data_IF_030577441077
#
_entry.id   IF_030577441077
#
_cell.length_a   1.000
_cell.length_b   1.000
_cell.length_c   1.000
_cell.angle_alpha   90.00
_cell.angle_beta   90.00
_cell.angle_gamma   90.00
#
_symmetry.space_group_name_H-M   'P 1'
#
loop_
_entity.id
_entity.type
_entity.pdbx_description
1 polymer ?
#
# COMPACT_ATOMS: atom_id res chain seq x y z
N UNK A 1 14.84 -25.39 -77.30
CA UNK A 1 13.98 -26.44 -76.40
C UNK A 1 12.86 -25.25 -76.01
N UNK A 2 11.13 -25.42 -76.18
CA UNK A 2 10.22 -24.74 -76.11
C UNK A 2 9.80 -25.44 -74.13
N UNK A 3 9.70 -24.31 -73.72
CA UNK A 3 8.47 -24.17 -72.02
C UNK A 3 7.10 -23.58 -72.26
N UNK A 4 6.67 -24.36 -71.69
CA UNK A 4 5.05 -23.62 -71.68
C UNK A 4 4.77 -23.41 -70.31
N UNK A 5 4.77 -21.80 -69.99
CA UNK A 5 4.27 -21.77 -68.89
C UNK A 5 3.37 -21.01 -68.03
N UNK A 6 2.56 -21.72 -67.80
CA UNK A 6 1.26 -21.18 -67.37
C UNK A 6 1.09 -20.56 -65.53
N UNK A 7 0.72 -19.42 -65.57
CA UNK A 7 0.54 -18.28 -64.46
C UNK A 7 -0.54 -18.25 -63.58
N UNK A 8 -0.43 -18.68 -62.76
CA UNK A 8 -1.97 -18.40 -61.54
C UNK A 8 -1.54 -17.20 -61.10
N UNK A 9 -2.79 -16.09 -61.55
CA UNK A 9 -2.69 -14.59 -60.89
C UNK A 9 -4.23 -13.92 -60.41
N UNK A 10 -3.95 -14.62 -59.03
CA UNK A 10 -4.95 -14.49 -57.96
C UNK A 10 -5.18 -12.77 -57.77
N UNK A 11 -5.95 -12.24 -58.21
CA UNK A 11 -6.43 -10.38 -58.06
C UNK A 11 -6.51 -10.43 -56.62
N UNK A 12 -7.72 -11.42 -56.53
CA UNK A 12 -8.28 -10.62 -54.91
C UNK A 12 -8.33 -12.05 -54.48
N UNK A 13 -7.98 -11.79 -53.55
CA UNK A 13 -8.12 -13.43 -51.93
C UNK A 13 -8.94 -13.68 -51.58
N UNK A 14 -9.56 -14.62 -51.63
CA UNK A 14 -11.28 -15.22 -51.07
C UNK A 14 -10.88 -16.12 -49.93
N UNK A 15 -11.74 -15.93 -48.91
CA UNK A 15 -11.88 -17.28 -47.96
C UNK A 15 -11.49 -18.90 -48.86
N UNK A 16 -12.61 -18.88 -49.42
CA UNK A 16 -12.19 -20.20 -50.49
C UNK A 16 -11.12 -20.53 -50.96
N UNK A 17 -9.79 -19.30 -51.43
CA UNK A 17 -8.69 -19.94 -51.68
C UNK A 17 -7.42 -20.12 -50.61
N UNK A 18 -8.23 -20.10 -49.33
CA UNK A 18 -7.51 -20.43 -47.91
C UNK A 18 -7.42 -21.65 -47.97
N UNK A 19 -8.43 -22.76 -48.00
CA UNK A 19 -8.60 -23.53 -47.76
C UNK A 19 -8.28 -24.74 -48.86
N UNK A 20 -7.83 -23.84 -50.11
CA UNK A 20 -7.18 -24.29 -51.33
C UNK A 20 -5.54 -24.69 -51.33
N UNK A 21 -5.16 -25.75 -51.69
CA UNK A 21 -4.26 -26.18 -51.74
C UNK A 21 -3.07 -26.09 -53.70
N UNK A 22 -2.42 -24.80 -53.91
CA UNK A 22 -1.98 -24.42 -55.50
C UNK A 22 -1.25 -25.19 -55.62
N UNK A 23 -0.80 -25.92 -56.70
CA UNK A 23 -0.10 -27.31 -57.27
C UNK A 23 0.49 -26.24 -58.20
N UNK A 24 1.78 -26.03 -57.98
CA UNK A 24 3.11 -25.71 -59.27
C UNK A 24 3.14 -27.35 -59.46
N UNK A 25 3.49 -27.39 -61.07
CA UNK A 25 3.55 -28.72 -62.04
C UNK A 25 5.09 -27.84 -62.79
N UNK A 26 6.10 -28.84 -62.49
CA UNK A 26 7.14 -28.50 -63.79
C UNK A 26 7.18 -29.57 -64.48
N UNK A 27 7.33 -30.11 -66.04
CA UNK A 27 7.45 -31.20 -66.36
C UNK A 27 8.68 -31.10 -67.39
N UNK A 28 9.54 -32.21 -67.33
CA UNK A 28 10.80 -32.11 -68.06
C UNK A 28 11.01 -33.44 -68.93
N UNK A 29 11.29 -33.70 -69.48
CA UNK A 29 11.31 -34.76 -70.49
C UNK A 29 11.35 -36.13 -70.30
N UNK A 30 11.83 -36.06 -68.80
CA UNK A 30 12.53 -37.64 -67.74
C UNK A 30 11.34 -37.46 -66.68
N UNK A 31 11.31 -35.87 -65.42
CA UNK A 31 11.23 -35.98 -64.51
C UNK A 31 10.16 -34.97 -64.11
N UNK A 32 8.95 -35.07 -63.78
CA UNK A 32 7.91 -34.48 -63.30
C UNK A 32 7.80 -33.73 -61.59
N UNK A 33 8.21 -32.52 -61.11
CA UNK A 33 8.18 -31.56 -60.29
C UNK A 33 7.27 -31.33 -59.79
N UNK A 34 6.25 -31.48 -58.64
CA UNK A 34 5.47 -30.74 -58.42
C UNK A 34 5.73 -30.26 -56.66
N UNK A 35 5.27 -28.89 -56.50
CA UNK A 35 5.54 -28.39 -55.40
C UNK A 35 4.31 -27.45 -54.72
N UNK A 36 3.33 -27.85 -53.37
CA UNK A 36 2.42 -27.54 -52.67
C UNK A 36 2.79 -26.28 -52.21
N UNK A 37 1.75 -25.39 -52.57
CA UNK A 37 1.91 -23.81 -51.98
C UNK A 37 0.46 -23.71 -51.62
N UNK A 38 0.15 -23.32 -49.81
CA UNK A 38 -0.40 -23.19 -49.14
C UNK A 38 -0.27 -21.22 -49.18
N UNK A 39 -1.90 -21.06 -48.80
CA UNK A 39 -1.63 -19.54 -48.34
C UNK A 39 -2.22 -19.49 -46.84
N UNK A 40 -1.54 -18.66 -46.13
CA UNK A 40 -1.74 -18.87 -44.93
C UNK A 40 -2.12 -17.61 -44.38
N UNK A 41 -3.02 -16.66 -43.84
CA UNK A 41 -3.73 -15.44 -43.37
C UNK A 41 -2.25 -14.61 -42.72
N UNK A 42 -1.78 -14.00 -43.31
CA UNK A 42 -0.97 -12.95 -42.34
C UNK A 42 -1.65 -12.77 -40.94
N UNK A 43 -0.47 -13.42 -39.65
CA UNK A 43 -1.10 -12.85 -38.67
C UNK A 43 -0.65 -11.46 -38.48
N UNK A 44 -1.88 -10.30 -38.82
CA UNK A 44 -1.89 -9.37 -38.43
C UNK A 44 -1.68 -9.23 -36.92
N UNK A 45 -0.78 -8.52 -35.98
CA UNK A 45 -0.72 -8.41 -34.88
C UNK A 45 -1.77 -7.77 -34.36
N UNK A 46 -3.27 -8.75 -34.12
CA UNK A 46 -4.71 -8.51 -33.50
C UNK A 46 -3.76 -8.63 -31.62
N UNK A 47 -3.29 -7.16 -31.50
CA UNK A 47 -3.01 -6.97 -30.36
C UNK A 47 -3.71 -7.55 -29.52
N UNK A 48 -4.10 -8.15 -28.51
CA UNK A 48 -5.00 -9.00 -28.13
C UNK A 48 -5.81 -7.87 -27.15
N UNK A 49 -7.27 -7.39 -27.57
CA UNK A 49 -8.43 -6.47 -27.00
C UNK A 49 -8.27 -7.14 -25.79
N UNK A 50 -8.52 -8.24 -24.92
CA UNK A 50 -7.90 -8.16 -23.45
C UNK A 50 -6.93 -7.48 -22.78
N UNK A 51 -5.81 -6.89 -23.70
CA UNK A 51 -4.28 -6.03 -22.83
C UNK A 51 -5.54 -4.77 -23.03
N UNK A 52 -6.10 -4.17 -23.82
CA UNK A 52 -6.48 -2.85 -23.66
C UNK A 52 -7.56 -2.52 -22.74
N UNK A 53 -8.42 -3.74 -22.69
CA UNK A 53 -9.81 -3.16 -22.06
C UNK A 53 -9.05 -3.88 -20.49
N UNK A 54 -7.99 -4.76 -20.12
CA UNK A 54 -7.56 -4.18 -18.98
C UNK A 54 -6.57 -3.29 -18.42
N UNK A 55 -5.82 -2.53 -19.39
CA UNK A 55 -5.80 -1.23 -18.89
C UNK A 55 -6.48 -0.10 -18.93
N UNK A 56 -7.51 -0.34 -19.42
CA UNK A 56 -8.45 0.55 -19.57
C UNK A 56 -9.31 0.65 -18.14
N UNK A 57 -9.54 -0.47 -17.94
CA UNK A 57 -10.50 -0.73 -16.14
C UNK A 57 -9.12 -0.51 -15.62
N UNK A 58 -7.78 -0.62 -15.21
CA UNK A 58 -6.80 -0.03 -14.36
C UNK A 58 -7.17 1.49 -14.14
N UNK A 59 -7.08 2.27 -15.58
CA UNK A 59 -6.88 3.43 -15.45
C UNK A 59 -8.26 4.37 -14.91
N UNK A 60 -9.18 3.58 -14.89
CA UNK A 60 -10.78 3.66 -13.97
C UNK A 60 -10.37 3.54 -12.74
N UNK A 61 -10.03 2.66 -12.30
CA UNK A 61 -9.73 1.93 -11.10
C UNK A 61 -8.67 2.66 -10.26
N UNK A 62 -7.71 3.09 -10.65
CA UNK A 62 -6.90 3.69 -9.94
C UNK A 62 -6.95 5.02 -9.18
N UNK A 63 -7.67 6.18 -10.16
CA UNK A 63 -8.28 7.88 -9.52
C UNK A 63 -9.18 6.79 -8.23
N UNK A 64 -10.09 6.03 -8.84
CA UNK A 64 -10.83 6.12 -7.19
C UNK A 64 -10.70 5.71 -6.17
N UNK A 65 -9.51 4.23 -6.43
CA UNK A 65 -8.70 3.70 -4.90
C UNK A 65 -8.14 4.97 -4.41
N UNK A 66 -7.65 6.13 -5.52
CA UNK A 66 -6.31 7.26 -4.86
C UNK A 66 -7.61 8.11 -4.04
N UNK A 67 -8.40 8.51 -4.93
CA UNK A 67 -9.71 9.33 -4.06
C UNK A 67 -10.14 8.83 -2.39
N UNK A 68 -10.63 7.45 -2.58
CA UNK A 68 -10.75 6.59 -0.95
C UNK A 68 -9.77 6.17 -0.64
N UNK A 69 -8.10 6.49 -0.52
CA UNK A 69 -7.53 7.15 0.32
C UNK A 69 -7.14 8.30 0.77
N UNK A 70 -7.37 8.99 -0.10
CA UNK A 70 -7.15 10.36 0.67
C UNK A 70 -8.15 10.56 1.44
N UNK A 71 -9.55 10.41 0.75
CA UNK A 71 -10.55 10.26 1.94
C UNK A 71 -10.00 10.20 3.33
N UNK A 72 -10.20 8.61 3.36
CA UNK A 72 -9.67 7.85 4.67
C UNK A 72 -9.23 8.60 5.39
N UNK A 73 -7.68 8.94 4.41
CA UNK A 73 -6.41 9.90 5.16
C UNK A 73 -6.77 11.31 5.84
N UNK A 74 -7.78 11.80 5.04
CA UNK A 74 -8.52 13.06 5.47
C UNK A 74 -9.84 12.95 6.65
N UNK A 75 -10.09 11.72 6.71
CA UNK A 75 -11.09 11.27 8.21
C UNK A 75 -10.49 10.79 8.95
N UNK A 76 -9.40 10.00 9.09
CA UNK A 76 -8.54 9.65 9.61
C UNK A 76 -7.18 9.95 10.14
N UNK A 77 -7.03 11.83 9.76
CA UNK A 77 -5.97 12.72 10.42
C UNK A 77 -5.64 12.44 11.76
N UNK A 78 -7.02 13.05 12.53
CA UNK A 78 -7.23 13.45 13.20
C UNK A 78 -6.69 12.18 14.54
N UNK A 79 -6.71 11.11 14.87
CA UNK A 79 -6.84 9.62 14.99
C UNK A 79 -5.64 9.24 14.85
N UNK A 80 -5.03 9.64 12.89
CA UNK A 80 -3.42 9.45 12.81
C UNK A 80 -2.77 10.22 13.97
N UNK A 81 -3.06 11.51 14.12
CA UNK A 81 -1.78 12.55 15.05
C UNK A 81 -1.95 12.09 16.37
N UNK A 82 -3.27 12.03 17.16
CA UNK A 82 -3.53 10.96 18.63
C UNK A 82 -2.80 10.02 18.59
N UNK A 83 -3.00 8.78 17.38
CA UNK A 83 -2.06 7.83 18.10
C UNK A 83 -0.23 7.95 17.58
N UNK A 84 -0.25 8.33 16.49
CA UNK A 84 1.70 9.49 16.36
C UNK A 84 1.71 10.09 17.73
N UNK A 85 1.13 10.83 18.49
CA UNK A 85 1.09 11.48 19.86
C UNK A 85 1.50 10.74 21.09
N UNK A 86 0.62 9.17 21.01
CA UNK A 86 0.57 8.47 22.26
C UNK A 86 1.70 7.44 21.76
N UNK A 87 1.98 6.94 20.84
CA UNK A 87 3.26 6.50 20.38
C UNK A 87 4.44 7.30 20.53
N UNK A 88 4.92 8.37 20.62
CA UNK A 88 5.92 9.19 21.04
C UNK A 88 5.88 9.74 21.94
N UNK A 89 4.76 10.09 23.21
CA UNK A 89 4.70 10.55 24.08
C UNK A 89 5.06 9.23 24.94
N UNK A 90 4.85 8.62 25.16
CA UNK A 90 5.27 6.94 25.65
C UNK A 90 6.60 7.07 25.48
N UNK A 91 7.02 7.04 24.54
CA UNK A 91 8.99 6.78 24.58
C UNK A 91 9.42 8.24 25.16
N UNK A 92 8.88 9.37 25.14
CA UNK A 92 9.74 10.52 25.69
C UNK A 92 9.55 10.35 27.16
N UNK A 93 8.77 9.74 27.73
CA UNK A 93 8.84 9.65 29.44
C UNK A 93 9.82 8.76 29.28
N UNK A 94 10.24 7.72 28.90
CA UNK A 94 11.00 6.44 28.65
C UNK A 94 12.30 6.82 29.01
N UNK A 95 12.77 7.86 28.30
CA UNK A 95 14.78 7.93 28.16
C UNK A 95 14.95 9.50 28.71
N UNK A 96 14.31 10.44 29.33
CA UNK A 96 14.57 12.03 29.83
C UNK A 96 15.51 11.52 31.30
N UNK A 97 15.77 10.35 32.11
CA UNK A 97 15.69 10.21 32.69
C UNK A 97 15.34 11.24 34.16
N UNK A 98 14.55 11.27 33.94
CA UNK A 98 13.35 11.88 35.43
C UNK A 98 13.26 10.63 36.23
N UNK A 99 13.37 10.76 37.55
CA UNK A 99 12.90 9.47 38.35
C UNK A 99 11.35 9.48 38.70
N UNK A 100 10.95 10.94 38.61
CA UNK A 100 9.33 10.80 39.10
C UNK A 100 8.80 11.58 37.89
N UNK A 101 7.16 11.37 38.19
CA UNK A 101 6.49 11.35 37.31
C UNK A 101 4.99 12.96 37.48
N UNK A 102 5.30 13.47 38.43
CA UNK A 102 4.67 14.70 38.89
C UNK A 102 5.15 14.47 40.26
N UNK A 103 5.27 16.09 40.60
CA UNK A 103 5.67 16.91 41.67
C UNK A 103 4.47 17.50 42.51
N UNK A 104 4.42 16.41 43.87
CA UNK A 104 3.60 16.98 44.67
C UNK A 104 3.68 18.03 45.90
N UNK A 105 2.90 19.55 45.93
CA UNK A 105 3.20 20.24 46.75
C UNK A 105 1.96 21.03 47.10
N UNK A 106 2.04 21.02 48.96
CA UNK A 106 1.01 21.77 49.44
C UNK A 106 1.52 22.61 50.57
N UNK A 107 0.53 23.38 50.95
CA UNK A 107 0.76 24.75 51.62
C UNK A 107 0.72 23.91 53.22
N UNK A 108 1.80 24.25 53.58
CA UNK A 108 2.00 23.98 54.97
C UNK A 108 1.29 24.36 56.50
N UNK A 109 1.97 26.16 55.75
CA UNK A 109 1.82 27.31 56.37
C UNK A 109 0.82 27.94 56.88
N UNK A 110 -0.43 27.81 56.20
CA UNK A 110 -1.75 28.77 56.25
C UNK A 110 -2.13 28.16 58.12
N UNK A 111 -2.86 29.72 58.35
CA UNK A 111 -3.45 29.43 59.73
C UNK A 111 -4.15 28.08 59.85
N UNK A 112 -5.10 27.17 58.75
CA UNK A 112 -5.17 26.00 59.14
C UNK A 112 -5.49 25.23 57.99
N UNK A 113 -4.12 24.86 57.31
CA UNK A 113 -4.80 23.70 56.23
C UNK A 113 -5.55 22.56 56.62
N UNK A 114 -6.24 22.04 56.15
CA UNK A 114 -7.69 21.02 57.06
C UNK A 114 -6.69 19.85 56.92
N UNK A 115 -6.45 19.34 58.28
CA UNK A 115 -5.74 18.02 58.05
C UNK A 115 -5.82 17.30 57.21
N UNK A 116 -7.31 16.84 56.89
CA UNK A 116 -7.48 16.37 55.56
C UNK A 116 -6.90 16.53 54.26
N UNK A 117 -6.63 17.55 54.62
CA UNK A 117 -5.86 18.40 52.78
C UNK A 117 -4.17 17.45 52.72
N UNK A 118 -3.50 17.53 54.45
CA UNK A 118 -2.68 16.89 54.32
C UNK A 118 -2.50 15.70 54.13
N UNK A 119 -3.41 14.97 54.78
CA UNK A 119 -4.11 13.39 54.67
C UNK A 119 -3.76 13.01 53.69
N UNK A 120 -4.53 13.78 52.47
CA UNK A 120 -5.01 13.33 51.57
C UNK A 120 -3.58 13.30 50.26
N UNK A 121 -3.23 14.05 50.77
CA UNK A 121 -1.82 14.72 49.45
C UNK A 121 -0.83 13.77 49.90
N UNK A 122 -0.80 13.34 51.35
CA UNK A 122 0.66 12.46 51.63
C UNK A 122 -0.07 11.22 51.63
N UNK A 123 -1.88 10.80 51.67
CA UNK A 123 -1.84 9.25 51.76
C UNK A 123 -2.31 8.93 51.04
N UNK A 124 -3.60 9.59 50.80
CA UNK A 124 -4.60 8.93 49.87
C UNK A 124 -4.17 9.31 48.07
N UNK A 125 -3.39 9.98 48.16
CA UNK A 125 -3.12 10.81 46.74
C UNK A 125 -2.15 9.65 46.06
N UNK A 126 -0.97 9.09 47.06
CA UNK A 126 0.18 8.23 46.32
C UNK A 126 -0.77 7.24 46.25
N UNK A 127 -1.14 6.58 47.23
CA UNK A 127 -2.03 5.17 47.44
C UNK A 127 -2.91 4.95 45.76
N UNK A 128 -3.55 5.89 45.79
CA UNK A 128 -4.05 5.82 44.37
C UNK A 128 -3.18 6.21 43.07
N UNK A 129 -2.52 7.01 43.05
CA UNK A 129 -1.74 7.13 41.88
C UNK A 129 -0.04 6.20 41.64
N UNK A 130 0.26 5.83 42.75
CA UNK A 130 1.20 4.94 42.73
C UNK A 130 1.07 3.64 43.01
N UNK A 131 -0.12 2.86 43.69
CA UNK A 131 -0.27 1.31 43.47
C UNK A 131 -1.14 1.36 42.39
N UNK A 132 -2.38 2.27 41.77
CA UNK A 132 -3.71 1.61 41.37
C UNK A 132 -3.15 2.18 40.06
N UNK A 133 -2.41 3.31 39.43
CA UNK A 133 -1.96 3.60 38.39
C UNK A 133 -0.49 3.35 38.06
N UNK A 134 0.13 3.27 38.98
CA UNK A 134 1.80 2.64 38.66
C UNK A 134 2.88 4.24 38.35
N UNK A 135 2.14 5.19 38.56
CA UNK A 135 2.86 6.80 38.35
C UNK A 135 4.49 6.64 40.02
N UNK A 136 5.36 7.15 39.55
CA UNK A 136 6.59 7.52 40.05
C UNK A 136 5.76 8.83 41.04
N UNK A 137 5.63 9.28 41.96
CA UNK A 137 5.07 10.77 42.53
C UNK A 137 6.86 11.21 43.67
N UNK A 138 6.79 12.33 43.71
CA UNK A 138 8.27 13.14 44.23
C UNK A 138 7.36 13.81 45.09
N UNK A 139 7.35 13.70 46.78
CA UNK A 139 6.65 14.41 47.96
C UNK A 139 7.87 15.01 48.46
N UNK A 140 7.56 16.29 48.49
CA UNK A 140 8.42 17.51 49.32
C UNK A 140 8.94 17.19 50.88
N UNK A 141 8.10 16.22 51.58
CA UNK A 141 8.52 15.59 53.03
C UNK A 141 9.35 14.77 52.82
N UNK A 142 8.98 13.57 51.79
CA UNK A 142 9.11 12.67 51.83
C UNK A 142 10.58 12.39 51.01
N UNK A 143 10.56 12.70 49.62
CA UNK A 143 11.61 12.40 48.99
C UNK A 143 12.69 13.79 48.73
N UNK A 144 12.63 15.08 49.21
CA UNK A 144 12.96 15.92 49.15
C UNK A 144 14.59 15.62 50.13
N UNK A 145 15.54 15.81 50.18
CA UNK A 145 16.70 16.10 51.50
C UNK A 145 16.76 17.44 51.60
N UNK A 146 17.15 18.08 53.48
CA UNK A 146 17.71 19.43 53.55
C UNK A 146 18.95 18.96 53.03
N UNK A 147 19.18 19.75 52.14
CA UNK A 147 21.13 19.96 51.84
C UNK A 147 21.12 20.13 50.25
N UNK A 148 20.17 19.57 49.69
CA UNK A 148 20.36 19.68 47.86
C UNK A 148 21.28 18.90 47.89
#
# INVERSE_FOLDING_TARGET
KFYITRLLRIKKVREEDMHHNFTCRLQADETTQIKIVKLKKGKIQDLPVHVFTTGMVLALLFPFVAIAVVFVFVMFRVDFVLFYRNICRRDDTAGDGKEYDAFVSYLKDCVSPTEEEREFALKVLPMILEENFGYKLCIFERDVFPGG
#
